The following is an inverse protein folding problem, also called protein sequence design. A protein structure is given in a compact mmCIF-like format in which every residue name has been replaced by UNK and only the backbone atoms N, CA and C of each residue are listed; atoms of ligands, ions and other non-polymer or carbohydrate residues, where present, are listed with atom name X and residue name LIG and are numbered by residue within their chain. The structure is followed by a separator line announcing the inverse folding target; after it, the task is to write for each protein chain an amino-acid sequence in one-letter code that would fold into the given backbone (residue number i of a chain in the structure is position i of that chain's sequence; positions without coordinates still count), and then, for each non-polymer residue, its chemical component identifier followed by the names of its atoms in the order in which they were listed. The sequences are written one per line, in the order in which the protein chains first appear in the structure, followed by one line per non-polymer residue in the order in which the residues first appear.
data_IF_864069935702
#
_entry.id   IF_864069935702
#
_cell.length_a   1.000
_cell.length_b   1.000
_cell.length_c   1.000
_cell.angle_alpha   90.00
_cell.angle_beta   90.00
_cell.angle_gamma   90.00
#
_symmetry.space_group_name_H-M   'P 1'
#
loop_
_entity.id
_entity.type
_entity.pdbx_description
1 polymer ?
#
# COMPACT_ATOMS: atom_id res chain seq x y z
N UNK A 1 35.75 1.14 7.09
CA UNK A 1 33.98 1.09 7.24
C UNK A 1 33.73 0.42 7.93
N UNK A 2 33.71 -0.35 8.94
CA UNK A 2 32.86 -1.62 9.25
C UNK A 2 31.36 -1.87 9.00
N UNK A 3 30.90 -0.14 8.76
CA UNK A 3 29.30 -0.53 7.97
C UNK A 3 29.90 -1.00 6.50
N UNK A 4 30.82 -0.68 5.61
CA UNK A 4 30.48 -1.11 4.62
C UNK A 4 31.11 -2.72 4.43
N UNK A 5 31.63 -3.38 5.47
CA UNK A 5 31.80 -4.64 5.68
C UNK A 5 30.95 -5.67 5.77
N UNK A 6 29.49 -4.70 6.81
CA UNK A 6 28.55 -5.64 7.29
C UNK A 6 27.57 -5.50 5.62
N UNK A 7 27.66 -4.61 5.54
CA UNK A 7 26.84 -4.38 4.34
C UNK A 7 26.90 -5.25 3.15
N UNK A 8 27.64 -6.51 2.82
CA UNK A 8 28.16 -6.95 1.58
C UNK A 8 27.91 -8.73 2.34
N UNK A 9 27.60 -8.98 3.96
CA UNK A 9 27.52 -10.61 3.67
C UNK A 9 26.11 -10.69 4.92
N UNK A 10 25.72 -10.15 6.31
CA UNK A 10 25.31 -9.87 7.57
C UNK A 10 23.38 -9.32 7.49
N UNK A 11 23.02 -8.70 6.65
CA UNK A 11 21.69 -7.76 6.75
C UNK A 11 20.53 -8.66 6.90
N UNK A 12 20.88 -9.95 6.44
CA UNK A 12 19.57 -11.27 6.60
C UNK A 12 19.97 -11.65 8.31
N UNK A 13 20.93 -11.26 9.02
CA UNK A 13 21.17 -11.91 10.39
C UNK A 13 20.56 -10.97 11.55
N UNK A 14 20.65 -9.31 11.06
CA UNK A 14 20.24 -8.46 11.85
C UNK A 14 18.82 -8.53 13.19
N UNK A 15 18.99 -8.50 13.72
CA UNK A 15 17.50 -8.95 14.57
C UNK A 15 16.59 -7.25 14.66
N UNK A 16 15.46 -7.77 14.59
CA UNK A 16 14.45 -6.31 14.43
C UNK A 16 14.92 -5.18 15.23
N UNK A 17 14.72 -4.78 16.61
CA UNK A 17 15.51 -4.14 17.34
C UNK A 17 16.88 -3.09 16.36
N UNK A 18 17.96 -4.11 15.96
CA UNK A 18 19.26 -4.04 15.39
C UNK A 18 18.51 -3.15 13.73
N UNK A 19 17.47 -3.49 13.32
CA UNK A 19 16.75 -2.75 11.95
C UNK A 19 15.94 -1.36 12.49
N UNK A 20 15.55 -1.15 13.54
CA UNK A 20 14.77 -0.25 13.68
C UNK A 20 15.65 0.67 14.43
N UNK A 21 16.83 0.45 14.77
CA UNK A 21 17.74 1.75 15.12
C UNK A 21 18.74 2.36 13.86
N UNK A 22 18.62 1.57 12.48
CA UNK A 22 19.38 2.06 11.57
C UNK A 22 18.59 3.46 11.06
N UNK A 23 19.82 4.47 10.95
CA UNK A 23 19.39 5.77 10.53
C UNK A 23 18.70 5.59 9.04
N UNK A 24 18.05 6.67 8.65
CA UNK A 24 17.47 6.55 6.89
C UNK A 24 18.43 6.80 5.80
N UNK A 25 19.44 7.23 6.19
CA UNK A 25 20.54 7.24 5.36
C UNK A 25 21.64 5.82 5.07
N UNK A 26 21.51 4.85 6.35
CA UNK A 26 22.08 3.55 6.46
C UNK A 26 21.04 2.77 6.28
N UNK A 27 19.37 2.56 6.41
CA UNK A 27 18.54 2.43 5.23
C UNK A 27 18.21 2.39 3.78
N UNK A 28 18.81 3.25 3.23
CA UNK A 28 18.73 3.87 2.02
C UNK A 28 20.22 2.98 1.30
N UNK A 29 21.16 3.20 2.20
CA UNK A 29 22.81 2.26 1.77
C UNK A 29 22.46 0.82 1.58
N UNK A 30 21.76 0.60 2.61
CA UNK A 30 21.34 -1.00 2.70
C UNK A 30 20.21 -1.31 1.17
N UNK A 31 19.01 -0.64 1.09
CA UNK A 31 18.39 -0.68 -0.28
C UNK A 31 19.21 -0.77 -1.40
N UNK A 32 19.82 -0.07 -1.54
CA UNK A 32 21.10 -0.08 -2.86
C UNK A 32 21.76 -1.14 -2.90
N UNK A 33 22.02 -2.29 -1.80
CA UNK A 33 23.01 -3.27 -1.79
C UNK A 33 22.56 -4.90 -1.97
N UNK A 34 21.11 -4.53 -1.75
CA UNK A 34 20.37 -5.31 -1.37
C UNK A 34 19.20 -5.37 -1.20
N UNK A 35 17.95 -5.12 -2.14
CA UNK A 35 16.58 -5.00 -2.06
C UNK A 35 15.89 -5.77 -1.47
N UNK A 36 15.94 -7.27 -1.54
CA UNK A 36 15.00 -8.38 -1.66
C UNK A 36 14.73 -9.29 -0.12
N UNK A 37 15.89 -8.69 1.10
CA UNK A 37 16.12 -10.01 1.48
C UNK A 37 15.80 -9.41 3.17
N UNK A 38 14.53 -8.98 3.33
CA UNK A 38 13.99 -8.86 4.43
C UNK A 38 13.21 -9.56 5.06
N UNK A 39 13.04 -10.28 6.30
CA UNK A 39 12.40 -11.05 6.54
C UNK A 39 10.95 -10.56 6.96
N UNK A 40 10.14 -11.43 7.33
CA UNK A 40 8.93 -10.73 8.08
C UNK A 40 8.96 -9.63 9.07
N UNK A 41 10.25 -10.57 10.20
CA UNK A 41 9.77 -10.12 11.66
C UNK A 41 10.96 -8.77 11.37
N UNK A 42 11.36 -8.62 10.13
CA UNK A 42 12.59 -6.90 9.68
C UNK A 42 11.93 -5.69 9.42
N UNK A 43 10.73 -6.67 8.70
CA UNK A 43 9.55 -5.93 8.08
C UNK A 43 8.75 -5.10 9.23
N UNK A 44 8.13 -5.70 9.97
CA UNK A 44 7.37 -5.76 11.15
C UNK A 44 8.47 -4.74 11.95
N UNK A 45 9.36 -4.62 12.03
CA UNK A 45 9.90 -3.76 12.93
C UNK A 45 10.40 -2.57 12.29
N UNK A 46 10.39 -2.27 11.07
CA UNK A 46 10.45 -0.66 10.57
C UNK A 46 9.63 0.11 10.94
N UNK A 47 10.16 1.01 11.74
CA UNK A 47 9.21 2.39 12.08
C UNK A 47 8.66 2.55 10.88
N UNK A 48 7.48 3.25 11.04
CA UNK A 48 6.85 4.33 9.72
C UNK A 48 7.32 5.10 8.83
N UNK A 49 8.66 5.87 9.98
CA UNK A 49 9.20 6.95 9.62
C UNK A 49 10.60 6.43 8.77
N UNK A 50 11.06 4.86 8.62
CA UNK A 50 12.29 4.20 7.97
C UNK A 50 11.04 3.66 7.00
N UNK A 51 9.81 3.17 6.55
CA UNK A 51 8.98 2.80 5.98
C UNK A 51 9.09 4.16 4.76
N UNK A 52 8.91 5.25 4.70
CA UNK A 52 8.42 6.71 4.44
C UNK A 52 10.06 6.69 3.08
N UNK A 53 10.95 6.40 3.67
CA UNK A 53 12.48 6.71 3.63
C UNK A 53 12.64 5.21 2.58
N UNK A 54 11.89 3.91 1.77
CA UNK A 54 12.41 3.37 1.02
C UNK A 54 11.29 4.10 -0.40
N UNK A 55 12.07 3.79 -1.68
CA UNK A 55 11.95 3.94 -2.41
C UNK A 55 10.58 2.86 -2.95
N UNK A 56 9.36 3.67 -3.80
CA UNK A 56 8.72 2.85 -4.34
C UNK A 56 9.11 1.76 -5.19
N UNK A 57 10.27 1.28 -5.76
CA UNK A 57 10.82 1.12 -6.54
C UNK A 57 11.21 -0.59 -5.76
N UNK A 58 11.83 -0.01 -4.48
CA UNK A 58 12.04 -1.30 -3.41
C UNK A 58 10.93 -1.68 -3.10
N UNK A 59 9.56 -1.50 -2.48
CA UNK A 59 8.66 -1.50 -2.16
C UNK A 59 7.81 -2.72 -3.41
N UNK A 60 7.91 -2.20 -4.49
CA UNK A 60 7.42 -2.91 -6.02
C UNK A 60 8.52 -4.59 -5.83
N UNK A 61 9.31 -4.71 -5.31
CA UNK A 61 10.29 -6.00 -5.45
C UNK A 61 9.64 -6.50 -4.19
N UNK A 62 8.89 -6.46 -3.46
CA UNK A 62 8.29 -7.02 -2.30
C UNK A 62 7.36 -8.65 -2.79
N UNK A 63 7.29 -9.20 -1.73
CA UNK A 63 6.50 -10.28 -2.35
C UNK A 63 5.01 -10.55 -1.12
N UNK A 64 4.07 -10.73 -1.75
CA UNK A 64 2.80 -10.30 -1.08
C UNK A 64 2.85 -11.53 0.36
N UNK A 65 3.33 -12.01 0.70
CA UNK A 65 3.99 -12.26 1.73
C UNK A 65 4.42 -11.05 2.77
N UNK A 66 5.87 -10.40 2.65
CA UNK A 66 6.16 -9.65 3.11
C UNK A 66 4.96 -8.57 3.30
N UNK A 67 4.76 -8.12 2.01
CA UNK A 67 3.69 -6.50 1.90
C UNK A 67 2.67 -7.31 3.07
N UNK A 68 1.83 -8.64 3.52
CA UNK A 68 0.48 -8.73 4.27
C UNK A 68 1.48 -8.61 5.67
N UNK A 69 2.64 -9.10 5.77
CA UNK A 69 3.10 -8.77 6.90
C UNK A 69 3.12 -7.31 7.71
N UNK A 70 3.18 -6.60 7.01
CA UNK A 70 3.19 -4.82 7.65
C UNK A 70 1.83 -4.71 8.15
N UNK A 71 2.35 -3.91 9.46
CA UNK A 71 1.22 -3.12 10.68
C UNK A 71 0.01 -2.10 9.60
N UNK A 72 -0.67 -2.42 10.08
CA UNK A 72 -2.09 -1.07 9.33
C UNK A 72 -1.34 0.09 9.38
N UNK A 73 -0.42 0.56 10.73
CA UNK A 73 -0.38 1.99 10.72
C UNK A 73 0.93 1.68 9.86
N UNK A 74 2.03 1.04 9.52
CA UNK A 74 2.92 1.29 8.21
C UNK A 74 2.71 1.45 7.57
N UNK A 75 1.08 0.54 6.75
CA UNK A 75 0.76 0.73 5.35
C UNK A 75 0.25 2.48 5.67
N UNK A 76 -0.35 3.19 6.78
CA UNK A 76 -0.87 4.14 6.28
C UNK A 76 0.34 5.49 6.69
N UNK A 77 1.28 4.98 6.99
CA UNK A 77 2.50 6.15 7.03
C UNK A 77 3.18 6.35 5.49
N UNK A 78 2.63 5.00 4.82
CA UNK A 78 3.21 5.01 3.11
C UNK A 78 2.57 6.54 2.50
N UNK A 79 3.50 7.24 2.01
CA UNK A 79 3.01 7.74 0.51
C UNK A 79 2.33 7.22 -0.18
N UNK A 80 1.39 8.18 -1.07
CA UNK A 80 0.34 7.21 -1.97
C UNK A 80 1.70 6.40 -3.01
N UNK A 81 1.91 7.16 -4.04
CA UNK A 81 3.26 6.56 -4.92
C UNK A 81 4.18 5.14 -4.55
N UNK A 82 4.22 5.02 -3.08
CA UNK A 82 5.00 3.98 -2.36
C UNK A 82 4.02 3.40 -2.07
N UNK A 83 2.88 3.27 -2.03
CA UNK A 83 1.76 2.61 -1.33
C UNK A 83 1.07 1.91 -2.91
N UNK A 84 0.98 2.70 -4.07
CA UNK A 84 0.29 2.14 -5.35
C UNK A 84 1.11 0.88 -5.77
N UNK A 85 2.34 0.25 -5.72
CA UNK A 85 3.05 -0.91 -5.99
C UNK A 85 2.47 -1.70 -5.16
N UNK A 86 2.45 -1.83 -3.99
CA UNK A 86 1.73 -2.70 -2.82
C UNK A 86 0.06 -3.33 -2.96
N UNK A 87 -0.62 -2.37 -3.39
CA UNK A 87 -1.82 -2.85 -3.71
C UNK A 87 -2.21 -3.99 -4.00
N UNK A 88 -1.82 -4.25 -4.74
CA UNK A 88 -2.76 -5.85 -5.42
C UNK A 88 -1.94 -6.67 -4.16
N UNK A 89 -1.67 -6.59 -3.91
CA UNK A 89 -0.68 -7.46 -2.53
C UNK A 89 -1.56 -7.42 -1.02
N UNK A 90 -2.32 -6.05 -0.90
CA UNK A 90 -2.69 -5.43 0.15
C UNK A 90 -3.38 -6.53 1.20
N UNK A 91 -3.65 -6.70 1.89
CA UNK A 91 -5.18 -7.57 2.38
C UNK A 91 -6.11 -6.73 2.63
N UNK A 92 -7.63 -7.67 3.02
CA UNK A 92 -8.38 -6.64 3.22
C UNK A 92 -8.71 -5.34 4.26
N UNK A 93 -7.74 -5.91 5.93
CA UNK A 93 -7.70 -5.25 6.91
C UNK A 93 -6.78 -4.35 5.95
N UNK A 94 -6.03 -4.44 5.83
CA UNK A 94 -4.57 -3.12 5.19
C UNK A 94 -4.94 -2.17 4.41
N UNK A 95 -6.22 -2.62 3.49
CA UNK A 95 -6.81 -2.02 2.46
C UNK A 95 -7.59 -0.89 3.43
N UNK A 96 -8.17 -1.68 4.83
CA UNK A 96 -9.18 -0.83 5.36
C UNK A 96 -8.46 0.63 6.18
N UNK A 97 -7.20 -0.18 6.45
CA UNK A 97 -6.53 1.16 6.85
C UNK A 97 -5.99 2.10 6.06
N UNK A 98 -6.28 2.22 4.64
CA UNK A 98 -5.69 3.24 3.92
C UNK A 98 -6.52 4.66 4.34
N UNK A 99 -5.37 5.49 4.28
CA UNK A 99 -6.06 7.18 5.37
C UNK A 99 -6.73 7.72 3.89
N UNK A 100 -7.47 8.89 4.36
CA UNK A 100 -7.62 9.90 3.35
C UNK A 100 -6.58 10.32 1.83
N UNK A 101 -6.02 10.71 2.49
CA UNK A 101 -4.72 11.01 1.59
C UNK A 101 -4.48 10.20 0.19
N UNK A 102 -4.12 8.49 1.05
CA UNK A 102 -4.09 7.55 0.35
C UNK A 102 -5.19 7.12 -0.99
N UNK A 103 -6.24 7.04 -0.47
CA UNK A 103 -7.29 7.31 -1.02
C UNK A 103 -7.61 8.22 -2.15
N UNK A 104 -7.24 9.64 -1.92
CA UNK A 104 -8.11 10.30 -2.93
C UNK A 104 -6.90 10.47 -4.10
N UNK A 105 -6.13 9.96 -3.50
CA UNK A 105 -4.76 9.58 -5.00
C UNK A 105 -4.69 8.17 -5.79
N UNK A 106 -5.77 7.70 -5.53
CA UNK A 106 -6.05 6.50 -6.28
C UNK A 106 -6.04 6.41 -7.84
N UNK A 107 -5.89 5.97 -8.86
CA UNK A 107 -6.00 6.33 -10.26
C UNK A 107 -6.65 5.07 -11.23
N UNK A 108 -7.78 5.17 -11.76
CA UNK A 108 -8.56 4.19 -12.01
C UNK A 108 -7.33 3.00 -12.87
N UNK A 109 -6.24 2.93 -13.13
CA UNK A 109 -4.91 1.30 -12.79
C UNK A 109 -5.05 1.31 -11.80
N UNK A 110 -4.81 1.96 -10.90
CA UNK A 110 -4.71 1.23 -9.08
C UNK A 110 -6.13 0.52 -8.75
N UNK A 111 -7.37 0.95 -9.00
CA UNK A 111 -8.78 0.78 -9.46
C UNK A 111 -8.87 -1.00 -9.95
N UNK A 112 -8.19 -1.22 -10.91
CA UNK A 112 -8.53 -1.98 -11.99
C UNK A 112 -7.70 -3.18 -11.18
N UNK A 113 -6.42 -3.07 -10.44
CA UNK A 113 -5.75 -4.15 -9.55
C UNK A 113 -6.61 -4.64 -8.59
N UNK A 114 -7.26 -4.22 -8.21
CA UNK A 114 -8.62 -5.06 -6.97
C UNK A 114 -8.81 -5.63 -6.99
N UNK A 115 -8.60 -6.72 -6.31
CA UNK A 115 -9.76 -8.15 -6.19
C UNK A 115 -11.09 -7.89 -5.49
N UNK A 116 -11.83 -8.54 -5.77
CA UNK A 116 -13.04 -8.81 -5.50
C UNK A 116 -13.43 -8.24 -3.84
N UNK A 117 -12.40 -9.57 -3.11
CA UNK A 117 -12.76 -9.38 -1.86
C UNK A 117 -11.90 -8.09 -1.22
N UNK A 118 -11.06 -7.18 -1.89
CA UNK A 118 -10.36 -6.06 -1.90
C UNK A 118 -11.06 -4.94 -1.91
N UNK A 119 -12.28 -4.67 -2.78
CA UNK A 119 -12.99 -4.07 -2.95
C UNK A 119 -14.23 -4.12 -2.31
N UNK A 120 -14.71 -5.11 -1.35
CA UNK A 120 -15.73 -5.17 -0.32
C UNK A 120 -15.27 -4.81 1.04
N UNK A 121 -13.99 -4.69 0.92
CA UNK A 121 -13.31 -4.50 2.28
C UNK A 121 -12.97 -2.83 2.70
N UNK A 122 -13.26 -2.43 1.55
CA UNK A 122 -12.83 -0.47 1.54
C UNK A 122 -14.23 -0.42 2.35
N UNK A 123 -14.24 0.57 3.26
CA UNK A 123 -15.10 1.26 4.00
C UNK A 123 -15.79 2.15 2.84
N UNK A 124 -17.36 2.61 3.86
CA UNK A 124 -18.24 3.56 2.88
C UNK A 124 -17.29 4.93 2.74
N UNK A 125 -16.76 5.37 4.07
CA UNK A 125 -16.22 6.19 4.00
C UNK A 125 -15.15 6.41 2.81
N UNK A 126 -14.29 5.33 3.09
CA UNK A 126 -13.33 5.58 1.47
C UNK A 126 -13.99 5.33 0.33
N UNK A 127 -15.07 4.75 0.08
CA UNK A 127 -15.50 4.91 -0.99
C UNK A 127 -15.74 6.06 -1.36
N UNK A 128 -16.60 7.10 -0.59
CA UNK A 128 -16.89 8.67 -0.72
C UNK A 128 -15.57 9.58 -1.02
N UNK A 129 -14.57 9.17 -0.62
CA UNK A 129 -13.24 9.97 -0.61
C UNK A 129 -12.25 9.44 -2.12
N UNK A 130 -13.01 8.45 -2.54
CA UNK A 130 -12.67 8.17 -4.13
C UNK A 130 -12.40 9.21 -4.85
N UNK A 131 -11.62 9.56 -6.08
CA UNK A 131 -11.62 10.67 -7.04
C UNK A 131 -12.84 10.14 -7.98
N UNK A 132 -13.37 10.95 -8.51
CA UNK A 132 -14.85 10.85 -9.63
C UNK A 132 -13.95 9.67 -10.90
N UNK A 133 -12.77 9.72 -11.01
CA UNK A 133 -12.37 9.58 -12.39
C UNK A 133 -11.65 8.24 -12.08
N UNK A 134 -11.10 7.75 -10.66
CA UNK A 134 -11.01 6.60 -10.65
C UNK A 134 -12.22 5.40 -10.32
N UNK A 135 -13.58 5.69 -10.19
CA UNK A 135 -14.45 4.91 -10.40
C UNK A 135 -14.87 4.67 -11.75
N UNK A 136 -14.11 5.19 -12.52
CA UNK A 136 -14.78 5.28 -14.11
C UNK A 136 -13.50 4.21 -14.26
N UNK A 137 -12.78 3.61 -13.67
CA UNK A 137 -11.52 2.27 -13.91
C UNK A 137 -12.24 1.28 -13.67
N UNK A 138 -13.37 1.20 -12.79
CA UNK A 138 -14.78 0.11 -12.35
C UNK A 138 -15.13 -1.38 -13.38
N UNK A 139 -15.05 -2.67 -13.25
CA UNK A 139 -15.58 -3.15 -14.12
C UNK A 139 -16.94 -3.87 -13.52
N UNK A 140 -17.80 -3.99 -14.51
CA UNK A 140 -18.78 -4.25 -14.55
C UNK A 140 -18.49 -5.48 -13.46
N UNK A 141 -17.96 -6.32 -13.19
CA UNK A 141 -17.87 -7.01 -12.04
C UNK A 141 -17.50 -6.35 -10.88
N UNK A 142 -16.77 -5.12 -10.71
CA UNK A 142 -16.43 -4.53 -9.72
C UNK A 142 -17.63 -3.85 -9.14
N UNK A 143 -18.35 -3.25 -10.10
CA UNK A 143 -19.09 -2.36 -9.78
C UNK A 143 -20.49 -4.03 -9.36
N UNK A 144 -21.15 -4.55 -9.37
CA UNK A 144 -21.67 -6.02 -8.82
C UNK A 144 -21.45 -6.31 -7.20
N UNK A 145 -19.77 -6.28 -7.16
CA UNK A 145 -19.28 -6.80 -6.25
C UNK A 145 -19.39 -5.75 -4.84
N UNK A 146 -19.84 -4.41 -5.03
CA UNK A 146 -20.11 -3.74 -4.18
C UNK A 146 -21.43 -3.65 -3.48
N UNK A 147 -21.26 -3.61 -1.89
CA UNK A 147 -22.38 -3.97 -1.22
C UNK A 147 -23.40 -2.30 -0.97
N UNK A 148 -24.55 -2.52 -0.47
CA UNK A 148 -25.56 -1.56 -1.00
C UNK A 148 -25.16 -0.48 0.19
N UNK A 149 -23.92 -0.49 1.26
CA UNK A 149 -24.05 1.04 2.22
C UNK A 149 -22.37 1.48 1.00
N UNK A 150 -21.35 0.76 0.60
CA UNK A 150 -20.72 1.42 -0.55
C UNK A 150 -21.46 2.02 -1.46
N UNK A 151 -22.48 1.73 -2.05
CA UNK A 151 -22.73 2.33 -3.25
C UNK A 151 -23.87 3.58 -2.53
N UNK A 152 -24.69 3.28 -0.98
CA UNK A 152 -25.52 4.52 -0.60
C UNK A 152 -24.16 5.69 -0.49
N UNK A 153 -23.02 5.31 -0.13
CA UNK A 153 -22.03 6.19 0.46
C UNK A 153 -21.42 6.88 -0.98
N UNK A 154 -21.78 6.71 -1.90
CA UNK A 154 -20.98 7.70 -3.21
C UNK A 154 -21.54 8.97 -3.28
N UNK A 155 -20.95 9.79 -3.63
CA UNK A 155 -21.16 10.91 -3.37
C UNK A 155 -21.94 11.51 -4.45
N UNK A 156 -22.42 12.66 -4.50
CA UNK A 156 -23.63 12.86 -5.50
C UNK A 156 -22.61 13.50 -6.82
N UNK A 157 -21.40 13.94 -7.20
CA UNK A 157 -20.39 13.92 -8.07
C UNK A 157 -20.09 13.12 -8.13
N UNK A 158 -19.75 11.57 -7.70
CA UNK A 158 -19.11 10.70 -8.33
C UNK A 158 -20.46 10.25 -8.82
N UNK A 159 -21.80 10.19 -8.49
CA UNK A 159 -22.74 9.07 -9.18
C UNK A 159 -22.58 10.20 -10.26
N UNK A 160 -23.24 11.35 -10.94
CA UNK A 160 -23.26 11.71 -11.65
C UNK A 160 -22.31 11.81 -13.09
N UNK A 161 -20.94 11.53 -12.58
CA UNK A 161 -19.67 10.91 -13.66
C UNK A 161 -20.40 9.75 -14.16
N UNK A 162 -21.10 8.81 -12.89
CA UNK A 162 -21.39 7.59 -13.35
C UNK A 162 -22.25 7.42 -14.69
N UNK A 163 -23.25 8.63 -15.01
CA UNK A 163 -24.73 8.40 -15.35
C UNK A 163 -24.24 8.92 -16.86
N UNK A 164 -23.45 9.02 -17.37
CA UNK A 164 -22.71 9.29 -18.94
C UNK A 164 -22.64 8.11 -19.69
N UNK A 165 -22.14 6.92 -19.33
CA UNK A 165 -21.54 6.08 -20.11
C UNK A 165 -21.38 4.54 -19.05
N UNK A 166 -21.71 4.44 -17.90
CA UNK A 166 -21.24 3.33 -17.63
C UNK A 166 -21.98 2.60 -16.67
N UNK A 167 -23.58 2.29 -16.89
CA UNK A 167 -24.41 1.62 -16.60
C UNK A 167 -25.08 0.65 -17.81
#
# INVERSE_FOLDING_TARGET
NVFKELAQKKWGCMSAKQINALSPDQLQTWQRTQPQDFSLDQVQALSPSQLTTLSAVTLQKWSQEIVQSLLPEQIAALAPDQMRPLLKHLSPLQLAALNDRQMTNLTPSDIKQLQPVQWQALTPTQIAQLPTDALLGLNKSQWRDLKPEQIAALTQAQFKSLSGDAL
#
